data_IF_959961015416
#
_entry.id   IF_959961015416
#
_cell.length_a   1.000
_cell.length_b   1.000
_cell.length_c   1.000
_cell.angle_alpha   90.00
_cell.angle_beta   90.00
_cell.angle_gamma   90.00
#
_symmetry.space_group_name_H-M   'P 1'
#
loop_
_entity.id
_entity.type
_entity.pdbx_description
1 polymer ?
#
# COMPACT_ATOMS: atom_id res chain seq x y z
N UNK A 1 8.55 10.14 7.64
CA UNK A 1 7.80 9.83 8.56
C UNK A 1 7.34 10.95 9.59
N UNK A 2 6.50 11.16 10.41
CA UNK A 2 6.10 12.73 10.54
C UNK A 2 7.05 13.06 11.90
N UNK A 3 6.83 13.94 12.42
CA UNK A 3 8.02 14.15 13.55
C UNK A 3 7.10 14.18 14.80
N UNK A 4 5.75 14.16 14.67
CA UNK A 4 4.50 13.81 15.90
C UNK A 4 3.88 12.07 15.69
N UNK A 5 4.85 11.19 14.63
CA UNK A 5 4.48 9.86 14.91
C UNK A 5 5.73 9.47 16.40
N UNK A 6 4.01 8.74 16.82
CA UNK A 6 4.24 8.71 18.49
C UNK A 6 3.91 6.71 18.01
N UNK A 7 3.26 6.35 16.97
CA UNK A 7 2.98 4.85 17.23
C UNK A 7 4.48 4.24 16.56
N UNK A 8 5.06 4.34 15.02
CA UNK A 8 6.42 3.93 14.59
C UNK A 8 7.92 4.56 15.23
N UNK A 9 7.92 5.25 15.45
CA UNK A 9 8.81 6.92 15.44
C UNK A 9 9.48 6.79 14.10
N UNK A 10 10.28 7.91 14.37
CA UNK A 10 11.16 8.01 13.51
C UNK A 10 12.35 7.81 13.61
N UNK A 11 12.97 7.04 14.50
CA UNK A 11 14.03 6.11 14.25
C UNK A 11 13.83 5.01 13.82
N UNK A 12 12.60 4.15 13.86
CA UNK A 12 12.37 3.22 12.85
C UNK A 12 12.41 3.74 11.26
N UNK A 13 12.17 4.35 11.12
CA UNK A 13 12.66 5.06 9.74
C UNK A 13 13.94 5.50 9.17
N UNK A 14 14.59 5.87 10.54
CA UNK A 14 16.21 6.48 9.57
C UNK A 14 16.58 5.20 10.15
N UNK A 15 16.72 4.27 10.74
CA UNK A 15 17.35 2.68 10.34
C UNK A 15 16.87 2.38 9.47
N UNK A 16 15.89 2.07 8.57
CA UNK A 16 15.03 1.41 7.35
C UNK A 16 15.64 1.94 6.49
N UNK A 17 16.18 3.72 6.54
CA UNK A 17 16.78 4.44 5.25
C UNK A 17 18.59 4.16 5.23
N UNK A 18 18.82 3.69 6.38
CA UNK A 18 20.58 3.41 6.54
C UNK A 18 20.33 1.69 6.16
N UNK A 19 19.69 1.22 6.33
CA UNK A 19 19.76 -0.25 5.99
C UNK A 19 19.11 -0.19 3.86
N UNK A 20 18.75 0.54 3.65
CA UNK A 20 18.44 0.37 1.95
C UNK A 20 19.08 1.02 1.74
N UNK A 21 20.18 2.07 2.16
CA UNK A 21 21.20 2.93 1.93
C UNK A 21 22.50 1.99 1.62
N UNK A 22 22.73 0.71 1.96
CA UNK A 22 23.80 -0.16 2.32
C UNK A 22 23.29 -0.79 0.58
N UNK A 23 22.60 -1.38 0.54
CA UNK A 23 21.96 -1.73 -1.24
C UNK A 23 22.16 -0.61 -1.98
N UNK A 24 21.71 0.31 -2.34
CA UNK A 24 21.73 1.15 -2.89
C UNK A 24 23.15 2.16 -3.77
N UNK A 25 23.26 1.28 -4.86
CA UNK A 25 24.32 2.18 -5.44
C UNK A 25 24.39 3.51 -6.37
N UNK A 26 24.90 4.58 -5.97
CA UNK A 26 24.59 5.65 -6.81
C UNK A 26 25.25 5.39 -8.57
N UNK A 27 25.83 4.41 -8.89
CA UNK A 27 25.87 4.19 -9.94
C UNK A 27 24.85 3.68 -10.83
N UNK A 28 23.73 3.26 -10.40
CA UNK A 28 22.94 1.95 -10.57
C UNK A 28 21.53 3.13 -10.56
N UNK A 29 21.75 4.17 -10.56
CA UNK A 29 20.35 5.06 -10.02
C UNK A 29 19.32 4.97 -9.27
N UNK A 30 19.45 3.70 -8.09
CA UNK A 30 18.70 3.90 -6.89
C UNK A 30 19.17 4.71 -6.39
N UNK A 31 18.30 5.61 -5.51
CA UNK A 31 18.14 6.29 -5.07
C UNK A 31 16.79 6.45 -3.71
N UNK A 32 17.36 6.46 -2.30
CA UNK A 32 16.29 6.55 -1.27
C UNK A 32 15.93 7.87 -0.81
N UNK A 33 14.50 8.43 -0.89
CA UNK A 33 13.67 9.55 -0.89
C UNK A 33 13.25 9.21 0.34
N UNK A 34 13.92 10.44 0.95
CA UNK A 34 12.93 10.38 2.71
C UNK A 34 11.98 11.70 3.20
N UNK A 35 11.29 12.32 3.44
CA UNK A 35 10.74 13.33 4.16
C UNK A 35 10.93 12.65 5.81
N UNK A 36 11.07 13.89 6.60
CA UNK A 36 10.76 13.76 8.24
C UNK A 36 10.42 15.12 8.61
N UNK A 37 10.37 16.08 8.34
CA UNK A 37 10.03 17.48 8.00
C UNK A 37 8.40 17.84 8.87
N UNK A 38 7.38 16.78 7.85
CA UNK A 38 5.89 17.00 8.34
C UNK A 38 5.81 16.58 9.51
N UNK A 39 4.91 17.64 10.00
CA UNK A 39 4.44 17.31 11.37
C UNK A 39 3.05 16.59 11.58
N UNK A 40 3.17 15.52 10.94
CA UNK A 40 2.31 14.38 10.85
C UNK A 40 2.49 13.43 11.85
N UNK A 41 1.44 13.11 12.99
CA UNK A 41 1.25 12.03 13.57
C UNK A 41 1.31 10.19 12.94
N UNK A 42 1.06 9.16 13.16
CA UNK A 42 1.10 8.34 12.21
C UNK A 42 -0.05 7.89 11.25
N UNK A 43 0.31 8.55 10.37
CA UNK A 43 -0.99 8.73 9.20
C UNK A 43 -0.22 8.35 7.53
N UNK A 44 -1.00 7.85 6.87
CA UNK A 44 -0.93 8.74 5.35
C UNK A 44 -1.20 9.74 5.09
N UNK A 45 -0.38 10.95 4.97
CA UNK A 45 -0.62 11.77 4.62
C UNK A 45 -0.91 12.44 3.59
N UNK A 46 -2.18 13.32 3.42
CA UNK A 46 -2.94 13.78 2.24
C UNK A 46 -2.93 15.22 2.62
N UNK A 47 -3.34 15.95 1.31
CA UNK A 47 -3.41 17.34 0.83
C UNK A 47 -4.63 17.85 1.62
N UNK A 48 -5.70 17.31 1.53
CA UNK A 48 -7.32 17.57 2.47
C UNK A 48 -8.05 16.75 2.97
N UNK A 49 -7.79 15.07 2.80
CA UNK A 49 -8.56 14.31 3.85
C UNK A 49 -7.95 13.30 4.61
N UNK A 50 -9.03 13.37 5.83
CA UNK A 50 -8.53 12.83 7.02
C UNK A 50 -8.59 13.31 8.03
N UNK A 51 -8.10 13.00 9.09
CA UNK A 51 -7.98 13.47 10.31
C UNK A 51 -6.79 14.48 10.82
N UNK A 52 -6.59 15.62 11.80
CA UNK A 52 -5.91 16.38 11.98
C UNK A 52 -4.13 15.87 12.30
N UNK A 53 -3.45 16.08 11.07
CA UNK A 53 -2.48 15.45 10.67
C UNK A 53 -1.66 15.24 11.67
N UNK A 54 -1.49 16.05 12.57
CA UNK A 54 -0.74 15.79 13.75
C UNK A 54 -1.12 14.61 14.30
N UNK A 55 -2.42 14.22 14.61
CA UNK A 55 -2.59 12.94 15.49
C UNK A 55 -2.52 11.27 14.83
N UNK A 56 -2.66 10.22 15.89
CA UNK A 56 -1.91 8.92 15.99
C UNK A 56 -3.78 8.72 15.69
N UNK A 57 -4.30 8.66 14.89
CA UNK A 57 -5.67 8.21 15.19
C UNK A 57 -6.57 7.33 14.14
N UNK A 58 -7.62 6.39 13.88
CA UNK A 58 -8.34 5.99 12.98
C UNK A 58 -8.82 7.57 12.35
N UNK A 59 -8.60 7.11 11.18
CA UNK A 59 -8.66 6.18 9.83
C UNK A 59 -7.66 6.09 9.89
N UNK A 60 -6.46 6.61 10.18
CA UNK A 60 -4.78 6.73 9.89
C UNK A 60 -4.39 7.41 8.48
N UNK A 61 -5.56 8.28 8.39
CA UNK A 61 -5.07 9.55 7.22
C UNK A 61 -5.49 10.39 7.51
N UNK A 62 -4.65 11.71 7.27
CA UNK A 62 -4.13 12.70 8.03
C UNK A 62 -4.59 14.06 6.61
N UNK A 63 -5.42 14.93 7.26
CA UNK A 63 -5.19 16.56 6.03
C UNK A 63 -4.36 17.00 6.82
N UNK A 64 -3.05 17.05 5.93
CA UNK A 64 -1.22 17.39 6.05
C UNK A 64 -1.24 18.40 5.34
N UNK A 65 -2.09 18.78 4.80
CA UNK A 65 -1.76 19.51 3.30
C UNK A 65 -0.18 19.32 2.62
N UNK A 66 0.28 17.91 2.40
CA UNK A 66 1.13 17.48 1.87
C UNK A 66 0.63 16.32 1.16
N UNK A 67 1.34 16.27 -0.28
CA UNK A 67 0.54 15.18 -1.06
C UNK A 67 1.67 14.35 -1.12
N UNK A 68 1.59 12.80 -0.26
CA UNK A 68 2.06 11.45 0.37
C UNK A 68 1.99 10.77 -1.02
N UNK A 69 0.92 10.71 -1.93
CA UNK A 69 0.49 9.54 -2.71
C UNK A 69 1.69 10.10 -4.03
N UNK A 70 1.66 11.59 -4.56
CA UNK A 70 2.95 12.66 -5.50
C UNK A 70 3.57 12.40 -4.98
N UNK A 71 4.17 12.27 -3.99
CA UNK A 71 5.67 12.05 -3.65
C UNK A 71 6.15 10.95 -3.45
N UNK A 72 5.42 10.07 -3.15
CA UNK A 72 6.01 8.61 -3.50
C UNK A 72 5.61 8.44 -4.56
N UNK A 73 5.07 8.59 -5.38
CA UNK A 73 5.08 7.91 -6.73
C UNK A 73 5.79 8.70 -7.80
N UNK A 74 6.21 9.96 -7.60
CA UNK A 74 7.38 10.43 -8.58
C UNK A 74 8.55 9.83 -8.42
N UNK A 75 8.97 9.92 -6.73
CA UNK A 75 10.32 9.29 -6.10
C UNK A 75 10.43 7.64 -6.95
N UNK A 76 9.23 6.88 -6.94
CA UNK A 76 9.34 5.12 -6.92
C UNK A 76 9.40 5.59 -9.05
N UNK A 77 8.74 6.10 -9.60
CA UNK A 77 9.18 6.41 -11.09
C UNK A 77 9.74 7.28 -11.34
N UNK A 78 10.59 7.80 -10.80
CA UNK A 78 11.40 8.75 -11.14
C UNK A 78 11.30 10.05 -12.13
N UNK A 79 9.74 10.89 -11.39
CA UNK A 79 9.47 11.73 -12.29
C UNK A 79 7.69 11.20 -13.06
N UNK A 80 6.75 12.41 -12.34
CA UNK A 80 5.28 12.20 -13.19
C UNK A 80 5.23 12.77 -14.42
N UNK A 81 5.01 12.61 -15.43
CA UNK A 81 5.04 13.23 -16.74
C UNK A 81 3.32 14.30 -16.71
N UNK A 82 2.66 13.72 -15.92
CA UNK A 82 1.43 14.67 -15.69
C UNK A 82 0.60 15.50 -14.38
N UNK A 83 0.64 16.22 -13.92
CA UNK A 83 -0.03 16.38 -12.56
C UNK A 83 -0.94 15.69 -12.20
N UNK A 84 -1.25 15.63 -11.15
CA UNK A 84 -2.65 15.41 -10.48
C UNK A 84 -4.25 15.57 -10.80
N UNK A 85 -4.42 14.87 -11.43
CA UNK A 85 -6.05 14.92 -12.19
C UNK A 85 -7.48 14.68 -10.72
N UNK A 86 -8.11 14.53 -11.38
CA UNK A 86 -9.05 13.82 -10.84
C UNK A 86 -9.43 12.34 -11.23
N UNK A 87 -9.76 11.51 -10.31
CA UNK A 87 -10.41 10.10 -10.35
C UNK A 87 -11.48 9.98 -11.31
N UNK A 88 -11.69 8.98 -12.00
CA UNK A 88 -13.14 8.71 -12.23
C UNK A 88 -13.59 7.41 -10.84
N UNK A 89 -14.64 7.45 -10.54
CA UNK A 89 -14.78 6.59 -9.66
C UNK A 89 -15.54 5.51 -10.08
N UNK A 90 -15.98 4.88 -11.36
CA UNK A 90 -15.83 3.89 -12.49
C UNK A 90 -14.48 3.12 -12.55
N UNK A 91 -13.66 3.91 -12.51
CA UNK A 91 -11.92 3.37 -12.91
C UNK A 91 -11.47 2.26 -11.24
N UNK A 92 -12.40 2.36 -10.20
CA UNK A 92 -11.97 1.85 -9.22
C UNK A 92 -13.07 0.38 -9.23
N UNK A 93 -12.55 -0.66 -9.28
CA UNK A 93 -12.83 -1.60 -9.48
C UNK A 93 -12.31 -3.09 -8.27
N UNK A 94 -13.37 -4.15 -8.41
CA UNK A 94 -12.91 -5.03 -7.26
C UNK A 94 -12.05 -6.47 -7.63
N UNK A 95 -11.69 -6.91 -7.29
CA UNK A 95 -10.88 -8.58 -7.52
C UNK A 95 -11.20 -9.39 -6.42
N UNK A 96 -11.09 -10.90 -6.93
CA UNK A 96 -11.28 -11.72 -6.45
C UNK A 96 -9.65 -12.25 -5.59
N UNK A 97 -9.58 -12.23 -4.54
CA UNK A 97 -7.84 -12.28 -4.21
C UNK A 97 -7.75 -13.41 -3.75
N UNK A 98 -8.82 -14.54 -4.13
CA UNK A 98 -9.29 -15.97 -3.49
C UNK A 98 -8.32 -16.95 -4.44
N UNK A 99 -8.00 -16.19 -6.21
CA UNK A 99 -7.69 -16.36 -6.76
C UNK A 99 -5.86 -16.55 -6.54
N UNK A 100 -5.14 -15.71 -5.91
CA UNK A 100 -3.82 -15.73 -5.79
C UNK A 100 -3.54 -16.00 -4.00
N UNK A 101 -4.38 -16.92 -3.67
CA UNK A 101 -4.10 -17.89 -2.42
C UNK A 101 -3.69 -19.62 -3.08
N UNK A 102 -3.39 -20.14 -2.38
CA UNK A 102 -3.11 -21.67 -2.40
C UNK A 102 -4.72 -21.99 -2.10
N UNK A 103 -5.31 -23.10 -2.62
CA UNK A 103 -6.22 -23.83 -2.53
C UNK A 103 -7.28 -22.24 -2.15
N UNK A 104 -7.64 -21.27 -2.78
CA UNK A 104 -8.68 -20.32 -2.49
C UNK A 104 -9.09 -20.07 -0.85
N UNK A 105 -7.55 -20.16 0.01
CA UNK A 105 -8.25 -19.72 1.35
C UNK A 105 -7.35 -18.61 1.34
N UNK A 106 -7.59 -17.78 1.94
CA UNK A 106 -7.55 -16.67 2.14
C UNK A 106 -7.08 -15.94 4.02
N UNK A 107 -7.95 -16.69 4.61
CA UNK A 107 -8.31 -16.94 6.18
C UNK A 107 -7.01 -17.41 6.93
N UNK A 108 -5.98 -18.30 6.60
CA UNK A 108 -4.61 -18.50 6.91
C UNK A 108 -3.68 -17.33 6.42
N UNK A 109 -4.28 -16.46 5.91
CA UNK A 109 -3.06 -15.42 5.36
C UNK A 109 -3.92 -13.99 5.97
N UNK A 110 -4.99 -13.77 6.73
CA UNK A 110 -5.69 -12.93 7.21
C UNK A 110 -5.68 -12.13 6.49
N UNK A 111 -6.54 -12.30 4.70
CA UNK A 111 -6.85 -11.75 3.26
C UNK A 111 -8.17 -11.41 3.73
N UNK A 112 -8.72 -10.80 2.76
CA UNK A 112 -9.93 -10.42 2.35
C UNK A 112 -10.46 -11.23 1.42
N UNK A 113 -11.08 -11.94 0.77
CA UNK A 113 -11.87 -11.89 -0.01
C UNK A 113 -11.70 -11.09 -1.38
N UNK A 114 -11.95 -9.95 -0.93
CA UNK A 114 -12.06 -8.48 -2.32
C UNK A 114 -11.71 -7.83 -2.18
N UNK A 115 -10.43 -7.50 -2.83
CA UNK A 115 -9.20 -6.48 -3.21
C UNK A 115 -9.94 -5.66 -4.06
N UNK A 116 -9.05 -4.44 -4.26
CA UNK A 116 -9.89 -3.13 -5.49
C UNK A 116 -8.87 -3.18 -5.97
N UNK A 117 -8.80 -2.31 -7.14
CA UNK A 117 -8.29 -1.98 -8.48
C UNK A 117 -8.46 -0.74 -8.95
N UNK A 118 -7.60 0.29 -9.36
CA UNK A 118 -8.09 1.19 -9.97
C UNK A 118 -7.59 1.19 -11.02
N UNK A 119 -7.98 1.45 -12.86
CA UNK A 119 -7.51 1.05 -13.83
C UNK A 119 -8.07 2.68 -15.03
N UNK A 120 -7.02 3.52 -14.87
CA UNK A 120 -7.27 4.27 -15.44
C UNK A 120 -7.46 4.36 -16.83
N UNK A 121 -8.65 5.46 -17.32
CA UNK A 121 -9.55 5.08 -18.38
C UNK A 121 -8.44 5.00 -19.57
N UNK A 122 -7.53 5.31 -19.84
CA UNK A 122 -6.31 5.72 -21.05
C UNK A 122 -5.59 3.88 -20.82
N UNK A 123 -6.03 3.58 -19.96
CA UNK A 123 -5.26 2.01 -19.71
C UNK A 123 -6.10 0.89 -19.72
N UNK A 124 -7.38 1.31 -20.37
CA UNK A 124 -8.65 0.45 -20.66
C UNK A 124 -8.43 0.16 -21.95
N UNK A 125 -7.59 0.97 -22.97
CA UNK A 125 -7.51 1.10 -24.81
C UNK A 125 -6.68 0.03 -24.96
N UNK A 126 -6.96 -0.80 -26.05
CA UNK A 126 -5.77 -1.58 -25.91
C UNK A 126 -4.58 -1.31 -26.77
N UNK A 127 -3.46 -1.10 -26.50
CA UNK A 127 -2.16 -0.84 -26.76
C UNK A 127 -1.30 0.07 -26.11
N UNK A 128 -2.34 0.72 -24.86
CA UNK A 128 -1.60 1.78 -23.74
C UNK A 128 -0.52 0.97 -23.06
N UNK A 129 0.62 1.40 -22.77
CA UNK A 129 1.22 0.60 -21.66
C UNK A 129 1.10 2.13 -20.37
N UNK A 130 0.59 0.85 -19.53
CA UNK A 130 0.42 1.72 -18.00
C UNK A 130 1.30 0.90 -16.93
N UNK A 131 1.97 1.66 -16.07
CA UNK A 131 3.15 1.50 -14.88
C UNK A 131 2.26 0.60 -14.09
N UNK A 132 2.57 0.06 -12.80
CA UNK A 132 1.51 -0.95 -11.88
C UNK A 132 1.71 -0.32 -10.65
N UNK A 133 1.35 -0.38 -9.23
CA UNK A 133 1.44 -0.06 -8.55
C UNK A 133 0.81 -0.21 -7.23
N UNK A 134 1.29 -1.36 -6.56
CA UNK A 134 0.29 -2.41 -5.71
C UNK A 134 1.11 -1.33 -4.17
N UNK A 135 -0.26 -1.41 -3.57
CA UNK A 135 -0.50 -0.21 -2.18
C UNK A 135 -1.11 -1.18 -1.50
N UNK A 136 -0.67 -0.87 -0.01
CA UNK A 136 -0.84 -1.48 0.65
C UNK A 136 -1.24 -0.70 2.21
N UNK A 137 -2.72 -0.65 2.06
CA UNK A 137 -3.07 -0.15 3.50
C UNK A 137 -2.28 -0.65 4.98
N UNK A 138 -2.35 0.27 6.58
CA UNK A 138 -1.81 -0.18 7.66
C UNK A 138 -2.86 -0.96 8.19
N UNK A 139 -2.21 -1.12 9.70
CA UNK A 139 -3.32 -1.72 10.45
C UNK A 139 -4.44 -0.92 11.09
N UNK A 140 -5.28 -1.54 11.18
CA UNK A 140 -6.63 -0.40 11.49
C UNK A 140 -6.91 0.28 10.33
N UNK A 141 -6.77 0.00 9.27
CA UNK A 141 -7.54 0.49 7.69
C UNK A 141 -8.08 -0.41 6.96
N UNK A 142 -8.23 -1.73 7.52
CA UNK A 142 -9.20 -2.81 6.94
C UNK A 142 -10.03 -2.24 6.54
N UNK A 143 -11.11 -2.75 5.34
CA UNK A 143 -12.34 -2.55 5.13
C UNK A 143 -13.25 -2.75 6.47
N UNK A 144 -13.28 -3.45 7.12
CA UNK A 144 -13.97 -3.78 8.43
C UNK A 144 -13.82 -2.33 9.92
N UNK A 145 -12.83 -1.64 9.25
CA UNK A 145 -12.17 -0.78 10.05
C UNK A 145 -12.80 0.77 9.63
N UNK A 146 -12.53 0.79 8.31
CA UNK A 146 -12.62 2.24 7.61
C UNK A 146 -13.34 1.94 6.39
N UNK A 147 -13.96 1.01 5.75
CA UNK A 147 -14.83 1.03 4.69
C UNK A 147 -13.36 1.08 3.34
N UNK A 148 -13.91 1.52 2.25
CA UNK A 148 -13.32 1.92 1.13
C UNK A 148 -12.22 3.66 1.45
N UNK A 149 -12.07 4.14 2.47
CA UNK A 149 -11.46 5.31 2.97
C UNK A 149 -10.34 5.36 2.41
N UNK A 150 -9.36 4.48 2.74
CA UNK A 150 -8.21 4.37 2.40
C UNK A 150 -8.19 4.13 0.14
N UNK A 151 -8.57 3.22 -0.11
CA UNK A 151 -8.51 3.23 -1.61
C UNK A 151 -9.04 4.37 -2.33
N UNK A 152 -10.25 5.19 -1.53
CA UNK A 152 -10.56 6.66 -2.27
C UNK A 152 -10.09 7.45 -2.08
N UNK A 153 -9.48 8.03 -0.64
CA UNK A 153 -8.49 9.29 -0.44
C UNK A 153 -7.62 8.98 0.23
N UNK A 154 -6.62 8.36 -0.22
CA UNK A 154 -5.31 8.45 0.11
C UNK A 154 -4.38 9.34 -1.35
N UNK A 155 -5.49 9.58 -2.13
CA UNK A 155 -4.72 10.93 -2.90
C UNK A 155 -3.69 9.72 -4.41
N UNK A 156 -4.01 8.23 -4.36
CA UNK A 156 -3.21 7.52 -5.60
C UNK A 156 -4.18 7.27 -6.89
N UNK A 157 -5.09 7.65 -6.83
CA UNK A 157 -6.14 7.14 -7.90
C UNK A 157 -6.10 8.21 -9.15
N UNK A 158 -6.27 9.72 -8.16
CA UNK A 158 -5.82 10.80 -9.20
C UNK A 158 -4.70 11.32 -9.94
N UNK A 159 -3.44 10.87 -9.42
CA UNK A 159 -2.13 10.90 -9.78
C UNK A 159 -2.05 9.50 -10.90
N UNK A 160 -2.41 8.52 -10.03
CA UNK A 160 -2.39 7.13 -11.54
C UNK A 160 -3.41 7.48 -12.35
N UNK A 161 -4.84 8.29 -12.59
CA UNK A 161 -5.46 8.93 -13.77
C UNK A 161 -4.92 9.58 -14.69
N UNK A 162 -3.97 10.34 -14.60
CA UNK A 162 -3.09 11.23 -15.35
C UNK A 162 -2.18 10.85 -16.02
N UNK A 163 -1.43 9.59 -15.12
CA UNK A 163 -0.30 9.26 -14.97
C UNK A 163 -0.14 7.35 -15.28
N UNK A 164 -1.15 7.46 -16.43
CA UNK A 164 -1.33 5.28 -17.13
C UNK A 164 -0.72 4.74 -15.60
N UNK A 165 -0.94 4.77 -14.78
CA UNK A 165 -0.85 3.97 -13.65
C UNK A 165 -1.76 3.08 -13.01
N UNK A 166 -1.55 2.03 -12.90
CA UNK A 166 -2.73 1.15 -12.16
C UNK A 166 -2.67 1.10 -11.32
N UNK A 167 -3.55 1.10 -9.88
CA UNK A 167 -3.02 1.12 -8.37
C UNK A 167 -4.03 -0.14 -8.15
N UNK A 168 -3.30 -1.13 -7.43
CA UNK A 168 -4.00 -2.21 -6.90
C UNK A 168 -3.62 -2.08 -5.24
N UNK A 169 -4.89 -2.46 -4.93
CA UNK A 169 -5.00 -2.36 -3.13
C UNK A 169 -5.62 -3.76 -2.78
N UNK A 170 -4.55 -4.57 -2.43
CA UNK A 170 -4.66 -5.74 -1.73
C UNK A 170 -5.62 -5.07 -0.37
N UNK A 171 -6.30 -6.24 -0.12
CA UNK A 171 -7.11 -6.10 1.33
C UNK A 171 -6.57 -7.43 2.48
N UNK A 172 -6.14 -6.78 3.55
CA UNK A 172 -6.32 -8.26 4.74
C UNK A 172 -7.54 -7.53 5.62
N UNK A 173 -7.74 -8.66 6.65
CA UNK A 173 -8.47 -8.23 7.47
C UNK A 173 -8.25 -8.45 9.22
N UNK A 174 -9.08 -8.01 9.90
CA UNK A 174 -8.71 -8.66 11.40
C UNK A 174 -8.70 -10.19 11.72
N UNK A 175 -8.06 -11.04 12.68
CA UNK A 175 -8.27 -11.99 13.06
C UNK A 175 -8.92 -12.12 14.71
N UNK A 176 -9.62 -12.68 14.90
CA UNK A 176 -9.87 -12.81 16.38
C UNK A 176 -8.60 -12.99 17.68
N UNK A 177 -8.62 -11.82 18.51
CA UNK A 177 -7.97 -12.38 19.31
C UNK A 177 -8.44 -13.74 20.12
N UNK A 178 -7.26 -14.29 20.29
CA UNK A 178 -7.48 -15.94 20.60
C UNK A 178 -7.32 -16.90 19.79
N UNK A 179 -7.25 -16.59 17.96
CA UNK A 179 -6.79 -17.28 17.29
C UNK A 179 -5.48 -17.96 17.61
N UNK A 180 -5.18 -19.16 17.05
CA UNK A 180 -4.14 -20.10 17.03
C UNK A 180 -2.90 -19.44 16.44
N UNK A 181 -3.70 -19.19 14.98
CA UNK A 181 -2.73 -18.65 13.62
C UNK A 181 -4.10 -18.65 12.87
N UNK A 182 -4.11 -17.42 12.35
CA UNK A 182 -3.23 -16.11 12.09
C UNK A 182 -3.80 -15.52 13.79
N UNK A 183 -2.97 -14.82 14.44
CA UNK A 183 -3.20 -13.82 15.67
C UNK A 183 -2.87 -12.09 14.77
N UNK A 184 -3.92 -11.65 14.61
CA UNK A 184 -4.06 -10.76 13.46
C UNK A 184 -5.16 -9.58 14.16
N UNK A 185 -5.42 -9.10 15.15
CA UNK A 185 -6.38 -8.17 15.66
C UNK A 185 -6.43 -7.41 14.98
N UNK A 186 -5.63 -6.77 14.59
CA UNK A 186 -5.24 -5.09 13.89
C UNK A 186 -5.82 -4.99 12.37
N UNK A 187 -5.92 -6.29 11.83
CA UNK A 187 -5.71 -6.42 10.24
C UNK A 187 -4.54 -5.78 9.88
N UNK A 188 -3.23 -6.13 10.55
CA UNK A 188 -2.42 -5.46 9.33
C UNK A 188 -1.66 -6.67 8.89
N UNK A 189 -1.00 -6.44 7.99
CA UNK A 189 0.31 -7.36 7.00
C UNK A 189 1.33 -7.80 7.48
N UNK A 190 1.46 -8.97 7.00
CA UNK A 190 2.85 -9.80 8.42
C UNK A 190 3.78 -9.27 7.92
N UNK A 191 4.55 -8.93 8.97
CA UNK A 191 6.09 -8.01 9.54
C UNK A 191 6.20 -8.60 10.89
N UNK A 192 5.63 -9.87 11.45
CA UNK A 192 6.42 -10.51 12.54
C UNK A 192 6.41 -12.12 12.36
N UNK A 193 5.79 -13.10 11.60
CA UNK A 193 6.02 -14.10 11.12
C UNK A 193 4.88 -15.02 11.64
N UNK A 194 5.92 -15.70 12.91
CA UNK A 194 5.38 -16.84 13.32
C UNK A 194 4.12 -17.02 14.12
N UNK A 195 3.41 -16.43 14.44
CA UNK A 195 1.98 -16.50 15.06
C UNK A 195 1.15 -15.73 13.75
N UNK A 196 1.46 -15.46 12.50
CA UNK A 196 0.60 -14.97 11.40
C UNK A 196 0.80 -16.04 10.62
N UNK A 197 1.69 -15.60 9.52
CA UNK A 197 1.87 -16.62 8.41
C UNK A 197 2.91 -17.25 8.34
N UNK A 198 3.89 -17.39 9.36
CA UNK A 198 5.38 -17.98 9.69
C UNK A 198 6.67 -17.31 9.44
N UNK A 199 7.78 -18.55 9.59
CA UNK A 199 9.21 -17.45 9.76
C UNK A 199 9.50 -16.78 8.25
N UNK A 200 9.27 -17.55 7.01
CA UNK A 200 9.57 -16.94 6.06
C UNK A 200 9.03 -15.84 5.71
N UNK A 201 7.90 -15.35 6.33
CA UNK A 201 7.30 -13.60 6.01
C UNK A 201 7.94 -12.77 5.43
N UNK A 202 9.41 -12.34 5.73
CA UNK A 202 10.22 -11.75 4.83
C UNK A 202 11.05 -11.82 3.78
N UNK A 203 10.76 -13.24 3.08
CA UNK A 203 11.32 -13.94 2.09
C UNK A 203 10.53 -14.09 0.86
N UNK A 204 10.58 -14.28 -0.42
CA UNK A 204 10.43 -14.79 -1.29
C UNK A 204 9.63 -16.02 -1.45
N UNK A 205 9.47 -16.60 -0.48
CA UNK A 205 8.56 -17.88 -0.10
C UNK A 205 7.54 -17.31 0.83
N UNK A 206 7.24 -16.48 0.94
CA UNK A 206 6.71 -16.00 2.11
C UNK A 206 5.44 -15.87 1.84
N UNK A 207 4.12 -16.47 2.43
CA UNK A 207 2.91 -16.17 2.03
C UNK A 207 2.28 -15.42 1.41
N UNK A 208 2.61 -14.42 2.00
CA UNK A 208 2.23 -12.58 1.80
C UNK A 208 3.17 -12.33 0.43
N UNK A 209 4.17 -12.61 0.68
CA UNK A 209 5.13 -12.31 -0.56
C UNK A 209 4.66 -12.91 -1.75
N UNK A 210 4.06 -14.06 -2.26
CA UNK A 210 3.83 -15.08 -2.76
C UNK A 210 2.30 -14.63 -3.25
N UNK A 211 1.72 -14.31 -2.25
CA UNK A 211 0.72 -13.68 -2.79
C UNK A 211 0.12 -12.47 -3.77
N UNK A 212 1.03 -11.18 -3.48
CA UNK A 212 1.58 -10.06 -3.82
C UNK A 212 1.99 -10.64 -5.38
N UNK A 213 3.48 -11.44 -5.54
CA UNK A 213 3.94 -11.69 -6.74
C UNK A 213 3.03 -12.49 -7.93
N UNK A 214 1.68 -12.99 -7.25
CA UNK A 214 0.65 -13.40 -8.37
C UNK A 214 0.03 -12.48 -8.44
N UNK A 215 -0.53 -11.64 -8.01
CA UNK A 215 -1.18 -10.50 -8.13
C UNK A 215 -0.04 -9.52 -9.28
N UNK A 216 0.72 -9.41 -9.18
CA UNK A 216 1.62 -8.57 -10.14
C UNK A 216 2.03 -9.27 -11.28
N UNK A 217 2.44 -10.63 -11.42
CA UNK A 217 2.00 -11.36 -12.63
C UNK A 217 0.80 -11.40 -13.55
N UNK A 218 -0.36 -11.36 -12.68
CA UNK A 218 -1.48 -11.07 -12.93
C UNK A 218 -1.91 -10.28 -13.69
N UNK A 219 -2.04 -9.09 -13.39
CA UNK A 219 -2.18 -7.32 -13.53
C UNK A 219 -0.59 -7.30 -14.45
N UNK A 220 0.58 -7.60 -14.36
CA UNK A 220 1.43 -7.41 -15.63
C UNK A 220 1.14 -8.40 -16.85
N UNK A 221 0.35 -9.52 -16.89
CA UNK A 221 -0.02 -10.10 -18.03
C UNK A 221 1.32 -11.23 -17.84
N UNK A 222 1.92 -11.13 -16.84
CA UNK A 222 2.87 -12.32 -17.05
C UNK A 222 2.22 -13.92 -16.59
N UNK A 223 2.78 -15.01 -17.14
CA UNK A 223 1.48 -15.98 -17.11
C UNK A 223 2.48 -16.37 -15.43
N UNK A 224 1.75 -16.41 -14.54
CA UNK A 224 2.18 -16.89 -13.41
C UNK A 224 2.42 -18.17 -13.29
#
# INVERSE_FOLDING_TARGET
SGTDDTVVHRPVMTALQTYYGMFTNATTGGNVTTEFNIASGHCFPTLSYGETCSTSTGPYIGNCNYDGAGASLNAIYGGLPHARGTMVADNLMTFDQTQFVPQGRVAPLSLEQTGYIYVPTACKAAGTKCGYHINYHGCEQTLDDIGTDYVMHVGLNEWAETNNIIVVYPQVKRTPMGSMSPMNPNGCWDWWGQFYTGANYSVHTGPQMQFSQKILAYVSGQSA
#
